data_IF_960561108508
#
_entry.id   IF_960561108508
#
_cell.length_a   1.000
_cell.length_b   1.000
_cell.length_c   1.000
_cell.angle_alpha   90.00
_cell.angle_beta   90.00
_cell.angle_gamma   90.00
#
_symmetry.space_group_name_H-M   'P 1'
#
loop_
_entity.id
_entity.type
_entity.pdbx_description
1 polymer ?
#
# COMPACT_ATOMS: atom_id res chain seq x y z
N UNK A 1 -1.64 -4.34 8.54
CA UNK A 1 -2.95 -4.91 8.42
C UNK A 1 -2.82 -6.29 7.63
N UNK A 2 -3.56 -7.02 8.09
CA UNK A 2 -3.95 -8.55 7.58
C UNK A 2 -5.07 -8.77 6.84
N UNK A 3 -4.91 -9.25 5.44
CA UNK A 3 -6.17 -9.47 4.36
C UNK A 3 -5.74 -10.77 3.96
N UNK A 4 -7.46 -11.36 4.60
CA UNK A 4 -7.37 -12.62 4.14
C UNK A 4 -8.17 -12.57 2.78
N UNK A 5 -7.34 -13.90 1.85
CA UNK A 5 -7.77 -14.24 0.87
C UNK A 5 -8.24 -15.53 0.45
N UNK A 6 -9.16 -15.79 -0.37
CA UNK A 6 -8.98 -16.99 -1.08
C UNK A 6 -8.91 -17.62 -2.23
N UNK A 7 -8.29 -18.42 -2.28
CA UNK A 7 -7.62 -19.33 -3.24
C UNK A 7 -7.54 -20.59 -3.81
N UNK A 8 -8.02 -20.80 -5.57
CA UNK A 8 -8.61 -21.64 -5.86
C UNK A 8 -7.59 -22.83 -5.57
N UNK A 9 -8.11 -23.89 -5.33
CA UNK A 9 -6.98 -25.18 -5.12
C UNK A 9 -6.35 -25.19 -3.20
N UNK A 10 -6.96 -24.01 -2.58
CA UNK A 10 -6.18 -23.98 -0.87
C UNK A 10 -7.53 -23.84 -0.08
N UNK A 11 -8.57 -24.51 -0.51
CA UNK A 11 -9.56 -24.84 0.31
C UNK A 11 -9.20 -25.31 1.81
N UNK A 12 -9.79 -24.39 2.83
CA UNK A 12 -9.86 -25.39 4.18
C UNK A 12 -8.30 -24.35 4.61
N UNK A 13 -7.53 -23.73 3.89
CA UNK A 13 -6.10 -23.05 4.38
C UNK A 13 -6.44 -21.85 4.41
N UNK A 14 -5.59 -21.34 5.90
CA UNK A 14 -6.16 -19.84 5.89
C UNK A 14 -4.91 -19.13 5.54
N UNK A 15 -5.22 -18.42 4.22
CA UNK A 15 -4.17 -17.75 3.66
C UNK A 15 -4.31 -16.05 4.09
N UNK A 16 -3.78 -15.74 4.70
CA UNK A 16 -3.02 -14.27 5.46
C UNK A 16 -2.07 -13.17 4.73
N UNK A 17 -2.12 -12.27 3.98
CA UNK A 17 -1.28 -11.17 3.51
C UNK A 17 -1.34 -9.83 4.29
N UNK A 18 0.16 -10.30 5.19
CA UNK A 18 0.37 -9.27 5.93
C UNK A 18 0.96 -8.27 4.93
N UNK A 19 0.62 -6.34 5.20
CA UNK A 19 1.32 -5.72 4.43
C UNK A 19 1.89 -4.55 5.52
N UNK A 20 3.34 -4.99 5.50
CA UNK A 20 4.15 -3.59 6.27
C UNK A 20 4.66 -2.76 5.50
N UNK A 21 4.43 -1.50 5.89
CA UNK A 21 5.30 -0.46 5.46
C UNK A 21 6.70 -0.69 5.47
N UNK A 22 7.42 -1.05 6.42
CA UNK A 22 8.74 -1.21 6.70
C UNK A 22 9.11 -2.57 6.04
N UNK A 23 8.54 -3.31 6.23
CA UNK A 23 9.18 -5.24 5.86
C UNK A 23 8.38 -5.38 4.92
N UNK A 24 7.68 -4.81 4.30
CA UNK A 24 6.85 -5.59 2.75
C UNK A 24 5.83 -6.09 2.82
N UNK A 25 5.48 -7.05 2.13
CA UNK A 25 4.06 -7.81 2.53
C UNK A 25 4.90 -8.98 2.69
N UNK A 26 4.13 -9.98 3.54
CA UNK A 26 4.48 -11.69 4.14
C UNK A 26 2.98 -12.18 3.99
N UNK A 27 3.66 -13.46 3.24
CA UNK A 27 2.33 -14.33 3.02
C UNK A 27 2.69 -15.44 4.30
N UNK A 28 1.57 -15.60 4.98
CA UNK A 28 0.84 -16.57 5.95
C UNK A 28 -0.19 -17.63 5.56
N UNK A 29 0.33 -18.52 5.63
CA UNK A 29 -0.05 -19.84 5.74
C UNK A 29 -0.75 -20.48 7.01
N UNK A 30 -2.15 -20.75 7.58
CA UNK A 30 -2.15 -21.24 8.57
C UNK A 30 -1.90 -20.16 9.99
N UNK A 31 -1.36 -19.20 9.67
CA UNK A 31 -0.55 -18.10 10.52
C UNK A 31 1.16 -18.28 10.44
N UNK A 32 1.56 -19.28 9.96
CA UNK A 32 2.76 -19.20 9.86
C UNK A 32 3.42 -18.86 8.05
N UNK A 33 4.70 -18.03 8.31
CA UNK A 33 4.87 -17.48 7.38
C UNK A 33 5.62 -18.74 6.54
N UNK A 34 4.68 -18.19 4.81
CA UNK A 34 5.55 -19.14 3.79
C UNK A 34 6.82 -19.61 3.57
N UNK A 35 6.95 -20.37 3.24
CA UNK A 35 8.31 -20.92 2.60
C UNK A 35 8.42 -20.30 1.86
N UNK A 36 10.10 -19.77 1.85
CA UNK A 36 10.59 -19.07 0.85
C UNK A 36 11.20 -19.75 -0.57
N UNK A 37 11.02 -19.49 -1.71
CA UNK A 37 11.02 -20.40 -3.38
C UNK A 37 12.49 -19.88 -3.47
N UNK A 38 12.72 -20.42 -4.63
CA UNK A 38 14.35 -20.83 -4.99
C UNK A 38 15.05 -19.09 -5.65
N UNK A 39 13.86 -18.26 -5.64
CA UNK A 39 14.14 -16.84 -6.47
C UNK A 39 13.56 -16.55 -5.04
N UNK A 40 14.46 -14.76 -5.05
CA UNK A 40 13.79 -13.75 -4.68
C UNK A 40 12.84 -13.58 -4.37
N UNK A 41 11.89 -12.75 -3.54
CA UNK A 41 10.23 -12.97 -3.44
C UNK A 41 9.77 -14.16 -4.09
N UNK A 42 9.79 -15.03 -4.30
CA UNK A 42 8.94 -16.24 -4.33
C UNK A 42 8.62 -17.31 -2.98
N UNK A 43 7.53 -17.33 -2.87
CA UNK A 43 7.05 -18.16 -1.79
C UNK A 43 6.46 -19.16 -2.10
N UNK A 44 6.37 -20.56 -1.93
CA UNK A 44 6.21 -22.26 -1.75
C UNK A 44 4.82 -21.95 -1.15
N UNK A 45 3.55 -22.55 -2.04
CA UNK A 45 2.29 -22.87 -1.16
C UNK A 45 2.36 -24.23 -1.53
N UNK A 46 2.07 -25.06 -0.77
CA UNK A 46 1.20 -26.49 -1.04
C UNK A 46 -0.56 -26.67 -1.61
N UNK A 47 -0.71 -26.77 -2.42
CA UNK A 47 -2.01 -27.03 -2.77
C UNK A 47 -2.84 -28.14 -1.93
N UNK A 48 -3.86 -28.21 -2.14
CA UNK A 48 -5.10 -29.55 -1.24
C UNK A 48 -4.56 -30.82 -1.99
N UNK A 49 -3.97 -30.91 -3.54
CA UNK A 49 -3.51 -32.00 -4.15
C UNK A 49 -2.48 -32.23 -4.08
N UNK A 50 -1.28 -31.26 -3.33
CA UNK A 50 0.03 -31.93 -2.98
C UNK A 50 0.63 -31.15 -3.72
N UNK A 51 0.56 -30.39 -4.35
CA UNK A 51 1.49 -30.04 -5.76
C UNK A 51 2.03 -28.58 -4.97
N UNK A 52 3.31 -28.78 -5.00
CA UNK A 52 3.91 -27.57 -5.01
C UNK A 52 3.82 -26.03 -5.77
N UNK A 53 3.26 -24.83 -5.54
CA UNK A 53 3.03 -23.71 -6.66
C UNK A 53 3.94 -22.52 -6.39
N UNK A 54 4.28 -21.67 -6.78
CA UNK A 54 5.13 -20.89 -6.83
C UNK A 54 4.04 -19.38 -6.76
N UNK A 55 4.30 -19.08 -5.31
CA UNK A 55 3.63 -17.84 -4.98
C UNK A 55 4.91 -16.00 -5.13
N UNK A 56 3.99 -15.38 -5.86
CA UNK A 56 5.35 -14.21 -5.93
C UNK A 56 4.09 -12.84 -5.95
N UNK A 57 4.93 -11.57 -5.67
CA UNK A 57 4.05 -10.09 -5.43
C UNK A 57 4.20 -9.62 -6.65
N UNK A 58 3.43 -9.15 -7.48
CA UNK A 58 3.38 -8.29 -8.65
C UNK A 58 2.80 -6.30 -7.99
N UNK A 59 3.43 -5.80 -8.08
CA UNK A 59 3.50 -4.42 -7.57
C UNK A 59 2.16 -4.23 -8.30
N UNK A 60 1.35 -3.25 -7.54
CA UNK A 60 0.45 -2.22 -8.07
C UNK A 60 0.82 -0.75 -8.20
N UNK A 61 0.50 0.17 -8.98
CA UNK A 61 0.96 1.68 -9.22
C UNK A 61 2.27 1.88 -8.52
N UNK A 62 2.97 1.74 -8.89
CA UNK A 62 4.87 1.58 -8.52
C UNK A 62 5.10 1.03 -7.42
N UNK A 63 4.53 0.79 -6.58
CA UNK A 63 4.22 -0.03 -5.15
C UNK A 63 3.97 1.11 -4.25
N UNK A 64 3.12 1.35 -4.84
CA UNK A 64 2.61 3.06 -3.45
C UNK A 64 0.97 1.59 -3.04
N UNK A 65 0.57 0.47 -3.75
CA UNK A 65 -0.42 0.38 -3.22
C UNK A 65 -0.27 -1.10 -3.24
N UNK A 66 -1.39 -1.75 -2.44
CA UNK A 66 -1.32 -3.51 -1.96
C UNK A 66 -1.03 -4.37 -2.88
N UNK A 67 0.17 -5.35 -2.75
CA UNK A 67 0.55 -5.77 -4.32
C UNK A 67 -0.74 -6.94 -4.41
N UNK A 68 -0.87 -7.05 -5.67
CA UNK A 68 -1.08 -8.50 -6.26
C UNK A 68 -0.29 -9.55 -5.57
N UNK A 69 -0.56 -10.90 -4.94
CA UNK A 69 -0.61 -11.84 -5.06
C UNK A 69 -0.81 -13.02 -5.83
N UNK A 70 0.16 -12.94 -6.93
CA UNK A 70 0.16 -14.09 -8.27
C UNK A 70 0.57 -16.00 -7.88
N UNK A 71 -0.31 -16.25 -7.93
CA UNK A 71 0.01 -17.77 -7.22
C UNK A 71 -0.40 -18.94 -8.48
N UNK A 72 0.20 -19.55 -9.33
CA UNK A 72 0.46 -20.12 -10.19
C UNK A 72 -0.04 -19.28 -11.73
N UNK A 73 0.52 -18.42 -11.64
CA UNK A 73 0.52 -17.12 -12.90
C UNK A 73 -0.98 -16.84 -12.53
N UNK A 74 -2.09 -16.94 -12.00
CA UNK A 74 -2.79 -16.24 -11.36
C UNK A 74 -2.92 -15.08 -10.43
N UNK A 75 -2.88 -13.96 -10.93
CA UNK A 75 -2.84 -12.61 -10.17
C UNK A 75 -4.55 -12.32 -9.38
N UNK A 76 -4.27 -12.78 -7.89
CA UNK A 76 -5.38 -12.06 -7.43
C UNK A 76 -5.44 -11.05 -6.60
N UNK A 77 -6.22 -9.98 -6.37
CA UNK A 77 -6.17 -9.06 -5.87
C UNK A 77 -6.59 -8.92 -4.26
N UNK A 78 -5.81 -8.39 -3.69
CA UNK A 78 -5.97 -8.17 -1.92
C UNK A 78 -7.02 -7.62 -1.28
N UNK A 79 -7.28 -6.66 -1.87
CA UNK A 79 -8.30 -6.07 -1.88
C UNK A 79 -8.31 -5.09 -3.07
N UNK A 80 -10.00 -4.71 -3.28
CA UNK A 80 -10.43 -3.82 -4.03
C UNK A 80 -9.69 -2.25 -4.89
N UNK A 81 -9.67 -2.23 -6.01
CA UNK A 81 -8.65 -1.35 -6.49
C UNK A 81 -9.68 -0.37 -6.48
N UNK A 82 -8.71 0.71 -5.85
CA UNK A 82 -9.23 2.07 -5.64
C UNK A 82 -9.92 2.40 -7.10
N UNK A 83 -11.27 3.36 -7.10
CA UNK A 83 -11.85 3.29 -8.20
C UNK A 83 -10.97 5.11 -8.65
N UNK A 84 -11.21 5.08 -9.93
CA UNK A 84 -9.99 5.90 -10.88
C UNK A 84 -10.37 7.86 -9.79
N UNK A 85 -11.09 8.11 -9.33
CA UNK A 85 -11.68 8.99 -9.23
C UNK A 85 -10.97 9.22 -7.45
N UNK A 86 -11.25 8.18 -6.69
CA UNK A 86 -10.68 8.35 -5.62
C UNK A 86 -9.21 8.05 -5.31
N UNK A 87 -8.33 7.65 -6.75
CA UNK A 87 -7.04 7.33 -6.97
C UNK A 87 -6.51 9.10 -7.65
N UNK A 88 -7.49 9.42 -8.33
CA UNK A 88 -6.82 11.19 -8.17
C UNK A 88 -7.51 11.72 -7.29
N UNK A 89 -7.87 11.58 -6.94
CA UNK A 89 -8.29 12.65 -4.90
C UNK A 89 -7.41 12.06 -4.08
N UNK A 90 -6.96 11.14 -3.50
CA UNK A 90 -5.75 10.73 -3.11
C UNK A 90 -4.49 10.53 -3.72
N UNK A 91 -4.58 11.28 -5.12
CA UNK A 91 -3.20 11.73 -5.38
C UNK A 91 -3.30 13.31 -5.58
N UNK A 92 -3.41 14.10 -5.33
CA UNK A 92 -3.98 15.85 -4.99
C UNK A 92 -2.78 15.84 -4.40
N UNK A 93 -2.38 15.47 -2.96
CA UNK A 93 -0.82 15.87 -2.56
C UNK A 93 0.35 15.62 -3.08
N UNK A 94 0.19 14.37 -4.03
CA UNK A 94 1.49 14.75 -4.91
C UNK A 94 1.88 15.88 -5.66
N UNK A 95 1.27 16.78 -6.10
CA UNK A 95 1.19 17.70 -6.44
C UNK A 95 2.58 18.75 -5.55
N UNK A 96 2.76 18.22 -4.47
CA UNK A 96 3.92 19.02 -4.02
C UNK A 96 5.23 19.05 -3.86
N UNK A 97 5.22 17.18 -4.88
CA UNK A 97 6.45 17.09 -5.48
C UNK A 97 7.11 18.51 -6.46
N UNK A 98 6.09 19.20 -7.82
CA UNK A 98 6.29 20.31 -8.06
C UNK A 98 6.46 21.28 -7.71
N UNK A 99 6.18 21.47 -6.32
CA UNK A 99 5.74 23.04 -5.56
C UNK A 99 7.26 23.09 -4.44
N UNK A 100 7.43 21.99 -3.85
CA UNK A 100 8.69 21.70 -3.12
C UNK A 100 9.64 20.41 -2.85
N UNK A 101 10.03 20.23 -4.27
CA UNK A 101 10.71 19.16 -4.24
C UNK A 101 10.77 17.98 -3.10
N UNK A 102 11.99 17.71 -3.05
CA UNK A 102 12.18 16.28 -2.08
C UNK A 102 11.12 16.43 -0.65
N UNK A 103 11.32 17.52 -0.12
CA UNK A 103 10.72 18.10 1.16
C UNK A 103 8.57 18.01 0.87
N UNK A 104 8.61 18.96 -0.04
CA UNK A 104 6.82 18.70 -0.82
C UNK A 104 6.71 17.05 -1.22
N UNK A 105 7.48 16.13 -1.72
CA UNK A 105 7.61 14.87 -2.37
C UNK A 105 7.10 13.86 -1.09
N UNK A 106 8.08 13.87 -0.26
CA UNK A 106 7.58 13.54 1.32
C UNK A 106 6.37 13.81 1.85
N UNK A 107 6.01 15.00 2.34
CA UNK A 107 4.30 15.11 2.91
C UNK A 107 3.69 14.80 1.38
N UNK A 108 3.93 15.14 0.58
CA UNK A 108 2.79 14.44 -0.61
C UNK A 108 2.61 13.06 -0.31
N UNK A 109 3.74 12.37 -0.64
CA UNK A 109 3.80 10.89 -0.97
C UNK A 109 2.82 9.82 0.71
N UNK A 110 3.43 10.60 2.38
CA UNK A 110 2.68 10.25 2.97
C UNK A 110 1.18 10.85 3.30
N UNK A 111 0.80 11.65 3.10
CA UNK A 111 -0.77 11.70 2.37
C UNK A 111 -1.27 10.95 1.54
N UNK A 112 -0.71 10.66 0.46
CA UNK A 112 -1.14 9.74 -0.63
C UNK A 112 -1.50 8.37 -0.02
N UNK A 113 -0.85 7.89 0.95
CA UNK A 113 -0.80 6.17 1.37
C UNK A 113 -1.35 6.50 2.81
N UNK A 114 -1.92 7.46 3.68
CA UNK A 114 -2.87 7.83 4.29
C UNK A 114 -4.43 8.04 3.55
N UNK A 115 -4.47 8.75 2.28
CA UNK A 115 -6.06 8.98 1.87
C UNK A 115 -6.53 7.47 1.32
N UNK A 116 -5.11 6.76 0.58
CA UNK A 116 -5.43 5.38 0.24
C UNK A 116 -5.98 4.83 0.79
N UNK A 117 -5.62 4.47 2.38
CA UNK A 117 -5.96 3.45 3.06
C UNK A 117 -6.93 3.99 3.52
N UNK A 118 -7.94 5.29 4.07
CA UNK A 118 -8.54 5.54 4.37
C UNK A 118 -10.22 5.46 3.35
N UNK A 119 -9.37 5.62 2.02
CA UNK A 119 -10.56 5.11 0.96
C UNK A 119 -10.64 3.53 1.00
N UNK A 120 -10.56 2.83 1.15
CA UNK A 120 -10.11 1.58 1.87
C UNK A 120 -10.94 0.77 2.86
N UNK A 121 -11.36 1.90 3.30
CA UNK A 121 -11.68 1.55 5.39
C UNK A 121 -13.26 1.40 4.58
N UNK A 122 -14.22 0.77 5.90
CA UNK A 122 -15.84 0.98 5.64
C UNK A 122 -16.34 1.97 6.20
N UNK A 123 -15.62 2.99 5.88
CA UNK A 123 -16.27 4.26 6.53
C UNK A 123 -17.56 5.08 5.25
N UNK A 124 -18.27 5.81 5.87
CA UNK A 124 -19.41 6.18 4.49
C UNK A 124 -18.81 6.70 3.86
N UNK A 125 -19.33 6.87 2.38
CA UNK A 125 -18.57 7.44 1.51
C UNK A 125 -18.10 8.76 1.48
N UNK A 126 -19.14 9.77 2.24
CA UNK A 126 -18.88 11.01 1.66
C UNK A 126 -17.48 12.08 3.25
N UNK A 127 -18.16 10.88 3.81
CA UNK A 127 -17.01 11.14 5.37
C UNK A 127 -15.40 11.00 4.88
N UNK A 128 -15.38 9.80 3.80
CA UNK A 128 -13.66 9.51 3.40
C UNK A 128 -13.04 10.86 2.55
N UNK A 129 -13.93 11.38 1.71
CA UNK A 129 -13.51 12.33 1.09
C UNK A 129 -13.78 13.86 1.99
N UNK A 130 -14.06 14.02 2.96
CA UNK A 130 -13.82 14.52 4.21
C UNK A 130 -12.77 14.87 4.90
N UNK A 131 -12.25 13.23 5.29
CA UNK A 131 -10.98 12.93 6.28
C UNK A 131 -9.79 13.20 4.82
N UNK A 132 -9.99 12.57 3.62
CA UNK A 132 -8.50 12.80 2.96
C UNK A 132 -8.43 14.10 2.58
N UNK A 133 -9.58 15.16 2.94
CA UNK A 133 -9.48 16.27 2.38
C UNK A 133 -8.85 17.10 3.39
N UNK A 134 -9.10 16.62 5.00
CA UNK A 134 -8.27 17.11 6.18
C UNK A 134 -7.09 16.92 5.97
N UNK A 135 -6.49 15.44 5.72
CA UNK A 135 -5.90 14.98 5.90
C UNK A 135 -4.32 15.72 4.54
N UNK A 136 -4.90 15.89 3.34
CA UNK A 136 -4.58 16.55 2.22
C UNK A 136 -3.93 17.98 2.59
N UNK A 137 -5.09 18.71 3.46
CA UNK A 137 -4.65 20.45 3.43
C UNK A 137 -3.70 20.41 5.24
N UNK A 138 -3.44 19.32 5.68
CA UNK A 138 -2.37 19.25 6.60
C UNK A 138 -1.24 18.95 6.59
N UNK A 139 -1.24 18.00 5.37
CA UNK A 139 0.03 17.81 4.23
C UNK A 139 0.67 19.15 3.72
N UNK A 140 -0.43 19.82 3.33
CA UNK A 140 0.00 21.28 3.15
C UNK A 140 1.00 22.10 3.93
N UNK A 141 0.01 22.14 5.15
CA UNK A 141 0.67 23.16 6.03
C UNK A 141 1.93 22.62 7.02
N UNK A 142 2.13 21.07 6.86
CA UNK A 142 3.43 20.72 7.46
C UNK A 142 4.19 20.84 6.19
N UNK A 143 4.35 20.92 4.82
CA UNK A 143 5.12 21.07 4.20
C UNK A 143 5.46 22.55 4.03
N UNK A 144 4.76 23.45 4.43
CA UNK A 144 4.95 24.99 4.56
C UNK A 144 5.30 25.39 5.98
N UNK A 145 5.54 24.35 7.03
CA UNK A 145 6.20 24.48 7.75
C UNK A 145 7.78 24.50 7.81
N UNK A 146 7.99 22.71 7.62
CA UNK A 146 9.41 22.20 6.90
C UNK A 146 10.04 23.37 6.10
N UNK A 147 9.41 24.07 4.81
CA UNK A 147 9.99 24.42 4.19
C UNK A 147 10.49 25.81 5.00
N UNK A 148 9.94 26.55 5.94
CA UNK A 148 10.24 28.35 6.57
C UNK A 148 11.37 27.51 7.05
N UNK A 149 11.31 26.65 8.11
CA UNK A 149 12.25 25.92 8.92
C UNK A 149 13.62 25.83 8.46
N UNK A 150 13.96 24.71 7.05
CA UNK A 150 14.56 24.69 6.04
C UNK A 150 15.31 25.90 5.83
N UNK A 151 14.52 26.63 5.16
CA UNK A 151 14.88 28.33 4.84
C UNK A 151 15.68 29.20 6.13
N UNK A 152 15.40 29.05 7.01
CA UNK A 152 16.20 29.54 8.17
C UNK A 152 16.94 28.95 8.82
N UNK A 153 17.30 27.38 8.57
CA UNK A 153 18.55 26.69 8.84
C UNK A 153 19.78 27.22 7.33
N UNK A 154 18.96 27.55 6.49
CA UNK A 154 20.19 27.70 5.63
C UNK A 154 20.39 29.15 5.62
N UNK A 155 19.61 30.32 6.01
CA UNK A 155 20.27 31.59 6.50
C UNK A 155 20.79 31.62 7.43
N UNK A 156 20.74 30.72 7.93
CA UNK A 156 21.47 31.20 10.08
C UNK A 156 22.72 30.56 9.81
N UNK A 157 23.41 29.92 8.63
CA UNK A 157 24.56 29.26 8.39
C UNK A 157 25.19 30.13 7.49
#
# INVERSE_FOLDING_TARGET
MGYETRIEGFEGQNIEVQVSFWSGPKLLVNGEPAPKGSKRGEMLLQRNDGRQVIATWKPQLGGFDVPQLVVDGKATNLVEPLKWYEMVWSGLPLVLIFLGGAIGGACGAVAFVINSKIFRSESDGLLKYLITGVVSFAAVVVYLIAAVLFRMLLNGL
#
